data_IF_563941634114
#
_entry.id   IF_563941634114
#
_cell.length_a   1.000
_cell.length_b   1.000
_cell.length_c   1.000
_cell.angle_alpha   90.00
_cell.angle_beta   90.00
_cell.angle_gamma   90.00
#
_symmetry.space_group_name_H-M   'P 1'
#
loop_
_entity.id
_entity.type
_entity.pdbx_description
1 polymer ?
#
# COMPACT_ATOMS: atom_id res chain seq x y z
N UNK A 1 44.13 -8.48 -3.22
CA UNK A 1 43.89 -9.04 -2.09
C UNK A 1 43.39 -7.72 -1.14
N UNK A 2 41.95 -7.87 -0.58
CA UNK A 2 41.33 -8.93 -0.50
C UNK A 2 40.20 -8.74 -0.38
N UNK A 3 38.72 -9.90 -0.57
CA UNK A 3 37.44 -9.47 -0.24
C UNK A 3 37.00 -8.64 0.36
N UNK A 4 35.65 -7.41 0.27
CA UNK A 4 34.89 -7.48 0.69
C UNK A 4 33.50 -8.20 -0.05
N UNK A 5 33.26 -9.49 0.62
CA UNK A 5 32.36 -9.76 0.17
C UNK A 5 31.03 -9.14 0.64
N UNK A 6 30.38 -8.66 -0.78
CA UNK A 6 29.29 -7.89 -0.65
C UNK A 6 28.20 -9.26 -0.70
N UNK A 7 27.53 -10.30 0.15
CA UNK A 7 26.86 -10.98 -0.11
C UNK A 7 25.10 -10.20 -0.15
N UNK A 8 25.10 -10.22 -1.21
CA UNK A 8 23.90 -9.93 -1.95
C UNK A 8 24.05 -11.10 -3.04
N UNK A 9 22.66 -11.53 -2.66
CA UNK A 9 22.35 -12.50 -3.84
C UNK A 9 21.49 -12.06 -4.52
N UNK A 10 21.56 -11.95 -5.89
CA UNK A 10 20.75 -11.27 -6.86
C UNK A 10 19.63 -11.24 -6.50
N UNK A 11 18.76 -12.68 -5.34
CA UNK A 11 17.49 -12.74 -5.25
C UNK A 11 16.90 -11.41 -3.92
N UNK A 12 18.26 -11.51 -3.51
CA UNK A 12 17.93 -10.12 -2.38
C UNK A 12 17.80 -8.85 -2.79
N UNK A 13 18.14 -8.42 -4.24
CA UNK A 13 18.16 -7.33 -4.61
C UNK A 13 16.92 -7.40 -5.64
N UNK A 14 16.59 -8.37 -5.66
CA UNK A 14 15.00 -9.01 -6.68
C UNK A 14 13.65 -8.11 -6.10
N UNK A 15 13.88 -9.25 -4.90
CA UNK A 15 12.67 -9.01 -4.06
C UNK A 15 12.47 -7.53 -3.30
N UNK A 16 13.57 -6.77 -3.05
CA UNK A 16 14.05 -5.66 -2.72
C UNK A 16 13.68 -4.68 -3.60
N UNK A 17 13.99 -4.68 -5.01
CA UNK A 17 13.37 -4.22 -6.04
C UNK A 17 11.56 -4.04 -6.08
N UNK A 18 11.40 -5.30 -5.93
CA UNK A 18 9.91 -5.45 -6.13
C UNK A 18 9.07 -5.04 -4.89
N UNK A 19 10.06 -4.79 -3.56
CA UNK A 19 8.82 -4.55 -2.55
C UNK A 19 9.00 -2.66 -2.29
N UNK A 20 10.01 -1.87 -2.92
CA UNK A 20 9.92 -0.78 -3.78
C UNK A 20 9.14 0.10 -4.76
N UNK A 21 9.15 -0.94 -5.93
CA UNK A 21 8.30 -0.91 -6.91
C UNK A 21 7.03 -0.74 -6.28
N UNK A 22 6.70 -1.53 -5.43
CA UNK A 22 5.37 -1.74 -4.76
C UNK A 22 4.90 -0.56 -4.17
N UNK A 23 5.86 -0.07 -3.35
CA UNK A 23 5.43 1.26 -2.36
C UNK A 23 5.10 2.45 -2.99
N UNK A 24 6.03 2.82 -4.30
CA UNK A 24 5.94 3.74 -5.34
C UNK A 24 4.79 3.72 -6.36
N UNK A 25 4.16 2.22 -6.31
CA UNK A 25 3.27 1.97 -7.17
C UNK A 25 2.06 2.37 -6.31
N UNK A 26 1.91 1.68 -4.75
CA UNK A 26 0.86 1.87 -4.37
C UNK A 26 0.52 3.61 -3.89
N UNK A 27 1.77 4.44 -3.98
CA UNK A 27 1.83 5.76 -3.71
C UNK A 27 1.34 6.82 -4.90
N UNK A 28 1.79 6.34 -5.96
CA UNK A 28 1.29 6.60 -7.43
C UNK A 28 -0.37 6.13 -7.06
N UNK A 29 -1.05 5.46 -6.85
CA UNK A 29 -1.97 4.97 -7.04
C UNK A 29 -3.23 5.64 -6.07
N UNK A 30 -2.64 5.70 -5.00
CA UNK A 30 -3.22 6.32 -4.03
C UNK A 30 -3.30 7.98 -4.31
N UNK A 31 -2.34 8.26 -4.58
CA UNK A 31 -2.34 10.00 -5.19
C UNK A 31 -3.50 9.97 -6.25
N UNK A 32 -3.86 9.06 -7.19
CA UNK A 32 -4.77 8.80 -8.40
C UNK A 32 -6.11 8.89 -7.98
N UNK A 33 -6.15 8.15 -6.28
CA UNK A 33 -7.16 7.87 -5.68
C UNK A 33 -7.73 9.47 -5.11
N UNK A 34 -6.91 9.90 -4.05
CA UNK A 34 -7.10 11.20 -3.69
C UNK A 34 -7.35 11.92 -4.54
N UNK A 35 -6.55 12.63 -5.62
CA UNK A 35 -6.85 13.51 -6.09
C UNK A 35 -8.29 13.80 -6.68
N UNK A 36 -8.95 12.99 -7.21
CA UNK A 36 -9.84 12.90 -7.46
C UNK A 36 -11.50 12.61 -6.58
N UNK A 37 -11.06 12.50 -4.89
CA UNK A 37 -11.64 12.87 -4.05
C UNK A 37 -11.37 14.51 -3.62
N UNK A 38 -10.26 15.58 -4.04
CA UNK A 38 -9.89 16.30 -4.02
C UNK A 38 -9.56 16.71 -2.68
N UNK A 39 -8.71 15.93 -1.99
CA UNK A 39 -8.31 15.46 -0.36
C UNK A 39 -7.12 16.16 -0.24
N UNK A 40 -6.33 17.92 -0.26
CA UNK A 40 -5.60 17.82 0.24
C UNK A 40 -4.36 17.52 0.64
N UNK A 41 -4.83 17.33 2.07
CA UNK A 41 -3.64 16.74 3.20
C UNK A 41 -3.39 15.25 3.08
N UNK A 42 -3.99 14.35 2.41
CA UNK A 42 -3.81 13.22 1.96
C UNK A 42 -2.91 13.09 0.46
N UNK A 43 -3.41 13.91 -0.50
CA UNK A 43 -2.51 14.84 -1.53
C UNK A 43 -1.04 14.62 -0.99
N UNK A 44 -0.80 15.24 -0.60
CA UNK A 44 0.20 16.36 0.27
C UNK A 44 1.31 14.58 0.35
N UNK A 45 0.29 14.14 1.22
CA UNK A 45 1.35 12.79 1.80
C UNK A 45 1.56 11.33 1.17
N UNK A 46 0.54 11.47 -0.12
CA UNK A 46 1.30 10.58 -0.74
C UNK A 46 2.10 11.38 -1.95
N UNK A 47 2.12 12.39 -2.15
CA UNK A 47 3.09 13.23 -3.11
C UNK A 47 4.62 12.71 -2.83
N UNK A 48 4.60 13.14 -1.09
CA UNK A 48 6.14 13.14 -0.27
C UNK A 48 6.40 11.70 -0.42
N UNK A 49 5.26 10.60 0.25
CA UNK A 49 5.86 9.12 0.08
C UNK A 49 6.37 8.66 -1.68
N UNK A 50 5.90 9.35 -2.59
CA UNK A 50 6.13 9.02 -4.35
C UNK A 50 7.91 9.47 -4.04
N UNK A 51 7.84 10.86 -3.81
CA UNK A 51 9.35 11.55 -3.75
C UNK A 51 10.19 10.62 -2.80
N UNK A 52 9.44 10.32 -1.57
CA UNK A 52 10.96 9.83 -0.97
C UNK A 52 11.22 8.20 -1.46
N UNK A 53 10.52 7.85 -1.83
CA UNK A 53 10.39 6.48 -2.82
C UNK A 53 11.48 6.90 -4.14
N UNK A 54 11.53 7.30 -4.69
CA UNK A 54 11.70 7.59 -5.67
C UNK A 54 13.25 7.92 -5.49
N UNK A 55 13.88 9.06 -4.37
CA UNK A 55 14.56 9.14 -3.81
C UNK A 55 15.43 7.52 -3.82
N UNK A 56 15.08 6.79 -3.04
CA UNK A 56 15.54 5.49 -2.89
C UNK A 56 15.96 4.43 -4.01
N UNK A 57 15.23 4.96 -5.07
CA UNK A 57 15.52 4.52 -6.51
C UNK A 57 16.63 4.74 -7.23
N UNK A 58 17.13 6.21 -7.26
CA UNK A 58 18.22 6.43 -7.29
C UNK A 58 19.12 6.43 -6.73
N UNK A 59 19.51 6.22 -5.32
CA UNK A 59 20.51 5.43 -4.54
C UNK A 59 20.86 3.98 -4.98
N UNK A 60 19.90 3.21 -5.51
CA UNK A 60 19.99 1.74 -6.21
C UNK A 60 20.48 2.15 -7.31
N UNK A 61 20.07 3.15 -7.95
CA UNK A 61 20.65 2.75 -9.34
C UNK A 61 22.18 3.56 -9.65
N UNK A 62 22.42 4.44 -8.99
CA UNK A 62 23.84 5.23 -8.34
C UNK A 62 24.97 4.62 -7.71
N UNK A 63 23.99 3.35 -6.95
CA UNK A 63 24.73 2.32 -6.30
C UNK A 63 24.93 0.99 -7.17
N UNK A 64 24.49 0.65 -8.46
CA UNK A 64 24.94 0.02 -9.42
C UNK A 64 23.71 -1.33 -9.11
N UNK A 65 22.75 -1.52 -8.38
CA UNK A 65 22.08 -2.77 -7.78
C UNK A 65 20.47 -2.16 -8.34
N UNK A 66 20.13 -1.30 -9.57
CA UNK A 66 19.03 -1.50 -10.40
C UNK A 66 19.79 -0.95 -11.35
N UNK A 67 19.34 -1.95 -12.96
CA UNK A 67 19.92 -1.49 -14.41
C UNK A 67 19.21 -0.31 -14.39
N UNK A 68 20.27 0.31 -15.16
CA UNK A 68 19.86 1.52 -15.69
C UNK A 68 18.46 1.49 -16.72
N UNK A 69 17.81 0.44 -17.55
CA UNK A 69 16.46 0.40 -18.28
C UNK A 69 15.27 0.30 -17.37
N UNK A 70 15.87 -0.25 -16.25
CA UNK A 70 13.94 -0.14 -15.12
C UNK A 70 14.40 1.13 -14.79
N UNK A 71 15.43 1.98 -14.28
CA UNK A 71 15.74 3.42 -13.33
C UNK A 71 14.98 4.21 -14.13
N UNK A 72 14.99 4.04 -15.60
CA UNK A 72 14.62 5.36 -16.53
C UNK A 72 13.49 4.82 -17.14
N UNK A 73 12.76 3.92 -16.99
CA UNK A 73 11.58 3.63 -16.80
C UNK A 73 10.48 4.02 -15.53
N UNK A 74 11.24 3.40 -14.39
CA UNK A 74 10.73 3.96 -13.74
C UNK A 74 10.50 5.01 -13.30
N UNK A 75 11.53 6.41 -13.62
CA UNK A 75 11.24 7.84 -13.70
C UNK A 75 10.61 8.58 -14.45
N UNK A 76 10.17 7.38 -16.21
CA UNK A 76 9.30 8.28 -17.13
C UNK A 76 8.09 7.98 -15.97
N UNK A 77 7.80 6.90 -15.56
CA UNK A 77 6.20 6.45 -14.89
C UNK A 77 6.04 7.19 -13.78
N UNK A 78 7.49 8.02 -12.51
CA UNK A 78 6.96 8.89 -11.68
C UNK A 78 6.80 10.12 -11.96
N UNK A 79 7.63 10.58 -12.92
CA UNK A 79 7.18 11.88 -13.85
C UNK A 79 6.39 11.82 -13.83
N UNK A 80 5.75 11.12 -15.07
CA UNK A 80 3.86 11.18 -15.62
C UNK A 80 3.11 11.16 -14.89
N UNK A 81 3.24 10.31 -13.64
CA UNK A 81 2.38 10.11 -12.45
C UNK A 81 2.04 11.53 -11.85
N UNK A 82 3.28 11.96 -11.55
CA UNK A 82 3.03 13.21 -10.69
C UNK A 82 2.35 14.42 -11.72
N UNK A 83 2.67 14.82 -13.12
CA UNK A 83 2.73 15.83 -13.84
C UNK A 83 0.99 15.62 -14.22
N UNK A 84 0.63 14.43 -14.28
CA UNK A 84 -0.71 13.91 -14.24
C UNK A 84 -1.47 14.24 -13.52
N UNK A 85 -1.35 13.59 -12.36
CA UNK A 85 -2.50 13.98 -10.75
C UNK A 85 -2.30 15.58 -11.02
N UNK A 86 -1.34 16.26 -10.40
CA UNK A 86 -1.16 17.35 -10.29
C UNK A 86 -2.33 18.18 -11.31
N UNK A 87 -2.16 18.21 -12.71
CA UNK A 87 -2.77 18.54 -13.85
C UNK A 87 -3.76 18.28 -13.56
N UNK A 88 -4.17 17.37 -13.48
CA UNK A 88 -5.94 16.55 -13.00
C UNK A 88 -6.84 17.39 -12.00
N UNK A 89 -5.82 18.08 -10.65
CA UNK A 89 -6.12 18.46 -9.49
C UNK A 89 -6.64 19.77 -10.23
N UNK A 90 -5.70 20.52 -10.90
CA UNK A 90 -5.81 21.82 -11.26
C UNK A 90 -6.94 21.79 -12.37
N UNK A 91 -7.85 20.83 -13.09
CA UNK A 91 -8.35 20.63 -13.53
C UNK A 91 -7.95 20.95 -15.28
N UNK A 92 -6.83 20.86 -15.15
CA UNK A 92 -6.31 21.59 -16.14
C UNK A 92 -5.86 20.09 -17.42
N UNK A 93 -6.27 19.18 -16.82
CA UNK A 93 -6.27 17.80 -17.91
C UNK A 93 -7.41 17.34 -18.58
N UNK A 94 -7.49 16.76 -20.03
CA UNK A 94 -8.29 16.14 -20.72
C UNK A 94 -8.58 14.72 -20.15
N UNK A 95 -10.45 15.06 -19.75
CA UNK A 95 -10.58 14.01 -19.64
C UNK A 95 -10.43 12.29 -20.14
N UNK A 96 -9.66 12.38 -21.28
CA UNK A 96 -9.72 11.50 -21.77
C UNK A 96 -8.03 10.96 -21.35
N UNK A 97 -7.19 11.73 -21.46
CA UNK A 97 -5.78 11.94 -21.22
C UNK A 97 -5.52 11.12 -19.56
N UNK A 98 -6.44 11.78 -18.32
CA UNK A 98 -6.84 11.29 -17.16
C UNK A 98 -7.27 9.53 -17.52
N UNK A 99 -8.28 8.96 -18.08
CA UNK A 99 -8.80 8.35 -18.42
C UNK A 99 -8.03 7.43 -18.57
N UNK A 100 -6.76 7.69 -19.61
CA UNK A 100 -5.38 6.38 -20.02
C UNK A 100 -4.41 6.11 -19.17
N UNK A 101 -4.53 7.15 -18.39
CA UNK A 101 -3.28 7.31 -16.71
C UNK A 101 -4.25 6.23 -16.04
N UNK A 102 -5.77 6.34 -15.71
CA UNK A 102 -6.07 5.68 -14.76
C UNK A 102 -6.48 4.06 -15.30
N UNK A 103 -6.47 3.97 -16.57
CA UNK A 103 -5.84 2.19 -17.12
C UNK A 103 -4.61 2.14 -17.12
N UNK A 104 -3.76 2.44 -16.96
CA UNK A 104 -2.47 2.04 -17.17
C UNK A 104 -2.02 1.71 -15.51
N UNK A 105 -2.55 2.77 -14.38
CA UNK A 105 -2.57 2.43 -13.58
C UNK A 105 -3.02 1.25 -12.61
N UNK A 106 -4.46 1.08 -12.79
CA UNK A 106 -5.28 0.00 -12.93
C UNK A 106 -4.78 -1.60 -13.53
N UNK A 107 -4.22 -1.28 -14.76
CA UNK A 107 -3.63 -2.93 -14.97
C UNK A 107 -2.43 -3.31 -14.67
N UNK A 108 -1.47 -2.00 -13.98
CA UNK A 108 0.37 -1.71 -13.26
C UNK A 108 -0.15 -2.30 -12.00
N UNK A 109 -1.34 -1.72 -11.31
CA UNK A 109 -1.67 -2.36 -10.25
C UNK A 109 -1.71 -4.06 -9.97
N UNK A 110 -3.11 -4.19 -11.02
CA UNK A 110 -3.43 -5.45 -10.69
C UNK A 110 -2.50 -6.55 -11.80
N UNK A 111 -1.68 -6.29 -12.28
CA UNK A 111 -0.79 -7.30 -12.76
C UNK A 111 0.78 -7.29 -11.81
N UNK A 112 0.96 -6.64 -10.92
CA UNK A 112 2.03 -6.19 -9.74
C UNK A 112 1.51 -7.05 -8.57
N UNK A 113 0.44 -6.48 -8.03
CA UNK A 113 -0.16 -7.32 -6.72
C UNK A 113 0.07 -8.95 -6.88
N UNK A 114 -0.80 -9.93 -7.94
CA UNK A 114 -0.15 -11.08 -7.80
C UNK A 114 1.11 -11.67 -7.95
N UNK A 115 1.88 -11.09 -8.95
CA UNK A 115 3.30 -11.13 -8.82
C UNK A 115 3.87 -10.89 -7.30
N UNK A 116 3.81 -10.21 -6.41
CA UNK A 116 4.29 -9.79 -5.14
C UNK A 116 3.92 -11.41 -4.09
N UNK A 117 2.66 -11.21 -4.19
CA UNK A 117 2.46 -11.98 -3.53
C UNK A 117 3.14 -13.58 -3.76
N UNK A 118 3.01 -14.06 -4.86
CA UNK A 118 3.48 -14.65 -5.55
C UNK A 118 5.72 -14.89 -4.84
N UNK A 119 5.86 -13.60 -5.07
CA UNK A 119 7.34 -13.56 -5.21
C UNK A 119 8.14 -13.73 -3.68
N UNK A 120 7.04 -13.11 -2.95
CA UNK A 120 7.19 -13.43 -1.16
C UNK A 120 7.62 -15.03 -0.90
N UNK A 121 6.96 -16.12 -1.68
CA UNK A 121 6.94 -17.49 -0.93
C UNK A 121 8.30 -17.88 -1.81
N UNK A 122 9.35 -17.58 -2.85
CA UNK A 122 10.40 -18.20 -3.24
C UNK A 122 10.98 -18.37 -1.98
N UNK A 123 11.95 -19.33 -2.09
CA UNK A 123 11.80 -20.48 -3.34
C UNK A 123 10.94 -21.46 -2.67
N UNK A 124 10.14 -21.55 -1.67
CA UNK A 124 8.77 -21.94 -1.68
C UNK A 124 8.22 -22.37 -2.46
N UNK A 125 8.02 -21.43 -4.01
CA UNK A 125 7.65 -21.61 -4.58
C UNK A 125 8.59 -21.49 -5.89
N UNK A 126 7.55 -22.09 -7.25
CA UNK A 126 8.74 -22.04 -8.28
C UNK A 126 8.98 -20.07 -8.58
N UNK A 127 9.79 -19.66 -8.92
CA UNK A 127 10.30 -18.49 -9.26
C UNK A 127 9.60 -18.46 -10.72
N UNK A 128 8.42 -17.48 -10.85
CA UNK A 128 7.49 -17.60 -12.25
C UNK A 128 6.94 -16.37 -12.14
N UNK A 129 6.64 -15.48 -13.43
CA UNK A 129 6.31 -14.33 -13.76
C UNK A 129 4.71 -14.33 -14.31
N UNK A 130 4.01 -16.24 -14.03
CA UNK A 130 2.85 -16.62 -14.52
C UNK A 130 1.53 -15.72 -14.09
N UNK A 131 1.51 -15.01 -12.59
CA UNK A 131 0.84 -15.04 -11.75
C UNK A 131 0.32 -13.05 -12.49
N UNK A 132 1.93 -12.71 -12.44
CA UNK A 132 1.84 -10.87 -12.88
C UNK A 132 0.93 -11.27 -14.18
N UNK A 133 1.55 -11.97 -15.17
CA UNK A 133 1.25 -12.11 -16.69
C UNK A 133 -0.41 -12.36 -17.06
N UNK A 134 -0.85 -13.31 -15.85
CA UNK A 134 -1.92 -13.82 -16.26
C UNK A 134 -2.89 -12.39 -15.94
N UNK A 135 -2.44 -11.79 -14.45
CA UNK A 135 -3.25 -10.20 -14.40
C UNK A 135 -3.28 -9.46 -14.67
N UNK A 136 -2.31 -9.75 -15.61
CA UNK A 136 -2.27 -8.51 -16.42
C UNK A 136 -3.33 -8.40 -17.67
N UNK A 137 -3.35 -9.75 -18.03
CA UNK A 137 -4.25 -10.13 -19.30
C UNK A 137 -5.43 -9.87 -19.09
N UNK A 138 -5.71 -10.44 -17.49
CA UNK A 138 -7.44 -9.83 -17.30
C UNK A 138 -7.68 -8.92 -17.16
N UNK A 139 -6.65 -8.07 -16.40
CA UNK A 139 -6.86 -6.49 -16.53
C UNK A 139 -6.99 -5.53 -17.70
N UNK A 140 -6.23 -5.97 -18.79
CA UNK A 140 -6.47 -5.44 -19.89
C UNK A 140 -7.75 -5.51 -20.45
N UNK A 141 -8.32 -7.13 -20.45
CA UNK A 141 -9.93 -7.25 -20.94
C UNK A 141 -10.79 -6.35 -20.02
N UNK A 142 -10.57 -6.60 -18.88
CA UNK A 142 -11.62 -5.78 -18.34
C UNK A 142 -11.52 -4.14 -18.53
N UNK A 143 -10.54 -3.41 -18.54
CA UNK A 143 -10.46 -2.49 -19.20
C UNK A 143 -11.15 -2.42 -20.64
N UNK A 144 -10.75 -3.20 -21.68
CA UNK A 144 -10.84 -3.16 -22.87
C UNK A 144 -12.53 -3.48 -23.05
N UNK A 145 -13.28 -4.04 -21.97
CA UNK A 145 -14.89 -3.96 -21.99
C UNK A 145 -14.99 -3.31 -21.11
N UNK A 146 -14.57 -2.19 -20.55
CA UNK A 146 -15.25 -0.65 -19.76
C UNK A 146 -15.19 0.23 -20.83
N UNK A 147 -14.22 0.51 -22.06
CA UNK A 147 -14.34 1.17 -23.11
C UNK A 147 -14.97 0.89 -23.80
N UNK A 148 -15.14 -0.32 -24.13
CA UNK A 148 -15.87 -0.89 -25.55
C UNK A 148 -17.61 -0.55 -25.32
N UNK A 149 -17.94 -0.57 -23.86
CA UNK A 149 -18.96 -0.56 -23.16
C UNK A 149 -20.40 -1.71 -22.98
N UNK A 150 -19.21 -2.71 -22.85
CA UNK A 150 -19.44 -4.21 -22.88
C UNK A 150 -19.87 -4.51 -21.53
N UNK A 151 -19.34 -3.27 -20.67
CA UNK A 151 -19.62 -3.71 -19.02
C UNK A 151 -20.98 -2.84 -18.84
N UNK A 152 -21.75 -3.34 -17.84
CA UNK A 152 -22.53 -2.13 -17.34
C UNK A 152 -22.14 -1.10 -16.57
N UNK A 153 -22.75 -0.04 -15.92
CA UNK A 153 -22.63 0.91 -15.09
C UNK A 153 -22.25 0.74 -13.66
N UNK A 154 -22.41 -0.67 -13.28
CA UNK A 154 -21.47 -1.12 -11.88
C UNK A 154 -20.79 -1.68 -12.43
N UNK A 155 -20.20 -2.38 -13.50
CA UNK A 155 -18.74 -2.66 -14.29
C UNK A 155 -17.62 -1.60 -14.49
N UNK A 156 -18.38 -0.72 -15.02
CA UNK A 156 -17.70 0.52 -15.19
C UNK A 156 -16.95 1.16 -13.99
N UNK A 157 -17.93 1.16 -12.98
CA UNK A 157 -17.31 1.87 -11.45
C UNK A 157 -16.44 1.04 -10.93
N UNK A 158 -16.61 -0.23 -11.12
CA UNK A 158 -16.25 -1.41 -10.20
C UNK A 158 -14.60 -1.21 -10.74
N UNK A 159 -14.43 -1.58 -12.43
CA UNK A 159 -13.02 -1.05 -12.79
C UNK A 159 -12.46 -0.18 -12.68
N UNK A 160 -13.05 1.36 -12.20
CA UNK A 160 -12.77 2.36 -11.75
C UNK A 160 -12.09 2.32 -10.70
N UNK A 161 -12.68 1.82 -9.56
CA UNK A 161 -12.16 1.38 -8.27
C UNK A 161 -10.77 0.61 -8.10
N UNK A 162 -11.05 -0.32 -8.96
CA UNK A 162 -9.65 -1.56 -8.97
C UNK A 162 -8.67 -0.95 -8.60
N UNK A 163 -7.88 0.48 -9.34
CA UNK A 163 -6.28 0.95 -8.93
C UNK A 163 -6.47 1.23 -7.29
N UNK A 164 -7.58 2.28 -6.38
CA UNK A 164 -7.79 2.48 -5.20
C UNK A 164 -7.58 0.80 -4.18
N UNK A 165 -8.53 -0.16 -5.11
CA UNK A 165 -8.28 -1.36 -4.20
C UNK A 165 -6.94 -2.02 -4.25
N UNK A 166 -6.33 -2.05 -5.63
CA UNK A 166 -4.92 -2.46 -5.51
C UNK A 166 -4.06 -2.27 -4.88
N UNK A 167 -4.14 -0.34 -4.96
CA UNK A 167 -2.84 0.19 -4.00
C UNK A 167 -3.50 -0.26 -2.45
N UNK A 168 -4.25 -0.45 -1.79
CA UNK A 168 -4.93 -0.95 -0.46
C UNK A 168 -4.21 -2.23 -0.47
N UNK A 169 -4.67 -3.26 -1.16
CA UNK A 169 -3.47 -4.73 -1.15
C UNK A 169 -2.92 -4.72 -1.17
N UNK A 170 -1.96 -3.86 -2.09
CA UNK A 170 -0.40 -3.98 -2.14
C UNK A 170 0.21 -3.60 -0.54
N UNK A 171 -0.07 -1.98 0.32
CA UNK A 171 -0.14 -1.89 1.22
C UNK A 171 -0.47 -2.71 2.28
N UNK A 172 -1.50 -3.79 1.94
CA UNK A 172 -1.85 -5.22 2.83
C UNK A 172 -0.54 -5.96 3.15
N UNK A 173 -0.32 -6.06 1.58
CA UNK A 173 0.34 -7.28 1.56
C UNK A 173 2.05 -6.99 2.42
N UNK A 174 2.69 -5.92 2.13
CA UNK A 174 3.85 -5.45 2.80
C UNK A 174 4.37 -5.76 4.45
N UNK A 175 3.15 -6.19 5.46
CA UNK A 175 3.24 -6.52 6.68
C UNK A 175 3.28 -8.31 6.58
N UNK A 176 3.22 -8.54 5.31
CA UNK A 176 2.60 -9.82 5.51
C UNK A 176 4.21 -10.17 4.75
N UNK A 177 4.44 -9.94 3.70
CA UNK A 177 6.06 -10.31 3.49
C UNK A 177 6.99 -10.11 4.71
N UNK A 178 6.84 -9.04 5.17
CA UNK A 178 7.85 -8.73 6.11
C UNK A 178 7.95 -9.61 7.36
N UNK A 179 6.68 -10.18 7.98
CA UNK A 179 6.07 -11.11 9.06
C UNK A 179 6.64 -12.67 8.54
N UNK A 180 6.58 -12.52 7.11
CA UNK A 180 6.92 -14.33 6.34
C UNK A 180 9.02 -14.36 6.86
N UNK A 181 9.23 -12.89 5.89
CA UNK A 181 10.69 -12.69 6.27
C UNK A 181 11.17 -13.40 7.66
N UNK A 182 10.22 -12.23 8.67
CA UNK A 182 10.80 -12.39 10.05
C UNK A 182 10.94 -14.03 10.63
N UNK A 183 9.64 -14.47 9.85
CA UNK A 183 9.63 -16.00 10.58
C UNK A 183 10.54 -16.97 10.09
N UNK A 184 10.95 -16.77 8.53
CA UNK A 184 12.02 -17.37 8.30
C UNK A 184 13.72 -17.42 8.58
N UNK A 185 13.38 -16.10 9.16
CA UNK A 185 14.71 -16.06 9.62
C UNK A 185 14.93 -14.79 10.94
N UNK A 186 14.16 -15.41 12.00
CA UNK A 186 13.88 -14.70 13.96
C UNK A 186 14.98 -13.76 13.92
N UNK A 187 16.19 -13.99 13.71
CA UNK A 187 17.06 -12.61 13.83
C UNK A 187 16.94 -11.41 13.43
N UNK A 188 15.95 -11.03 12.47
CA UNK A 188 15.68 -10.07 11.76
C UNK A 188 14.63 -9.35 12.41
N UNK A 189 14.23 -9.63 13.21
CA UNK A 189 12.96 -9.07 14.23
C UNK A 189 13.87 -8.12 15.00
N UNK A 190 15.01 -8.19 15.73
CA UNK A 190 15.79 -7.74 16.74
C UNK A 190 16.17 -6.30 15.62
N UNK A 191 16.47 -6.31 14.52
CA UNK A 191 16.75 -4.97 13.55
C UNK A 191 15.64 -4.03 13.59
N UNK A 192 14.61 -4.75 13.91
CA UNK A 192 13.15 -3.89 13.66
C UNK A 192 13.07 -2.28 14.73
N UNK A 193 13.06 -1.16 14.51
CA UNK A 193 12.97 -0.54 15.58
C UNK A 193 11.67 -0.36 16.20
N UNK A 194 11.82 -0.58 17.45
CA UNK A 194 10.31 -0.61 18.02
C UNK A 194 9.67 0.93 17.91
N UNK A 195 10.18 2.17 18.17
CA UNK A 195 9.53 3.33 17.64
C UNK A 195 9.42 3.27 16.45
N UNK A 196 10.04 2.47 15.66
CA UNK A 196 8.93 2.98 14.15
C UNK A 196 7.95 2.11 13.86
N UNK A 197 8.08 0.88 14.39
CA UNK A 197 6.74 0.05 14.66
C UNK A 197 5.36 1.16 15.08
N UNK A 198 5.72 1.59 16.79
CA UNK A 198 4.76 2.59 17.32
C UNK A 198 4.53 3.67 16.69
N UNK A 199 5.07 4.41 15.56
CA UNK A 199 4.80 5.47 14.53
C UNK A 199 4.18 4.77 13.64
N UNK A 200 4.11 3.87 12.80
CA UNK A 200 3.82 3.25 12.13
C UNK A 200 2.62 2.72 12.69
N UNK A 201 1.84 2.21 13.76
CA UNK A 201 0.60 1.95 14.27
C UNK A 201 -0.06 3.23 14.77
N UNK A 202 0.67 3.96 14.91
CA UNK A 202 0.06 5.51 15.19
C UNK A 202 -0.27 6.07 14.10
N UNK A 203 0.37 6.33 13.54
CA UNK A 203 0.42 6.96 11.87
C UNK A 203 -1.16 6.44 11.02
N UNK A 204 -1.17 5.39 10.91
CA UNK A 204 -2.25 4.58 10.53
C UNK A 204 -3.22 4.45 11.44
N UNK A 205 -3.42 4.25 12.87
CA UNK A 205 -4.24 4.94 13.76
C UNK A 205 -4.77 5.79 13.15
N UNK A 206 -4.31 6.80 13.12
CA UNK A 206 -4.75 8.11 13.50
C UNK A 206 -5.63 8.15 12.38
N UNK A 207 -5.64 7.34 10.48
CA UNK A 207 -6.70 7.24 9.71
C UNK A 207 -7.57 6.70 10.06
N UNK A 208 -8.23 6.01 11.02
CA UNK A 208 -9.12 4.81 11.37
C UNK A 208 -10.28 6.00 11.32
N UNK A 209 -10.12 7.10 12.40
CA UNK A 209 -11.53 8.22 12.58
C UNK A 209 -12.38 8.83 11.25
N UNK A 210 -10.79 8.96 10.67
CA UNK A 210 -11.62 9.68 9.08
C UNK A 210 -12.02 8.49 8.09
N UNK A 211 -11.58 7.92 7.75
CA UNK A 211 -11.82 6.40 7.36
C UNK A 211 -13.15 5.82 7.64
N UNK A 212 -13.90 5.81 8.88
CA UNK A 212 -15.15 5.81 9.18
C UNK A 212 -15.91 6.89 9.22
N UNK A 213 -15.57 7.74 9.55
CA UNK A 213 -16.20 9.06 9.05
C UNK A 213 -16.80 9.45 7.73
N UNK A 214 -15.88 8.97 6.68
CA UNK A 214 -16.30 9.25 5.38
C UNK A 214 -16.66 8.02 4.69
N UNK A 215 -17.18 6.79 5.47
CA UNK A 215 -18.06 5.97 4.87
C UNK A 215 -16.92 4.99 4.03
N UNK A 216 -15.22 5.46 4.08
CA UNK A 216 -14.56 5.07 3.04
C UNK A 216 -13.84 3.54 3.70
N UNK A 217 -14.30 2.57 2.91
CA UNK A 217 -14.34 1.28 4.07
C UNK A 217 -13.22 0.63 3.22
N UNK A 218 -12.48 1.08 2.06
CA UNK A 218 -11.66 0.75 1.61
C UNK A 218 -10.34 1.03 1.91
N UNK A 219 -10.34 2.43 2.41
CA UNK A 219 -9.46 3.08 3.62
C UNK A 219 -9.15 2.69 5.20
N UNK A 220 -10.62 2.35 5.47
CA UNK A 220 -10.61 2.14 6.76
C UNK A 220 -10.49 0.33 6.93
N UNK A 221 -10.25 -0.17 5.92
CA UNK A 221 -9.29 -1.08 5.64
C UNK A 221 -8.04 -1.60 6.13
N UNK A 222 -7.88 -0.95 5.04
CA UNK A 222 -6.12 -0.48 4.74
C UNK A 222 -5.49 0.08 6.13
N UNK A 223 -6.04 0.98 6.50
CA UNK A 223 -5.48 1.76 7.51
C UNK A 223 -5.51 0.87 8.83
N UNK A 224 -6.50 0.02 9.31
CA UNK A 224 -6.86 -1.10 10.22
C UNK A 224 -6.08 -2.07 9.88
N UNK A 225 -5.59 -2.55 8.72
CA UNK A 225 -4.79 -3.63 8.94
C UNK A 225 -3.34 -3.01 9.04
N UNK A 226 -2.65 -2.08 8.71
CA UNK A 226 -1.65 -1.53 8.85
C UNK A 226 -1.74 -1.08 10.42
N UNK A 227 -2.39 -0.85 11.06
CA UNK A 227 -2.38 -0.47 12.55
C UNK A 227 -2.26 -1.79 12.94
N UNK A 228 -2.72 -2.65 13.13
CA UNK A 228 -3.02 -4.03 13.65
C UNK A 228 -1.66 -4.80 13.31
N UNK A 229 -1.44 -5.20 12.00
CA UNK A 229 -0.72 -5.94 10.97
C UNK A 229 0.92 -5.37 11.24
N UNK A 230 1.16 -4.39 10.24
CA UNK A 230 2.49 -4.07 10.23
C UNK A 230 3.00 -2.92 11.77
N UNK A 231 1.80 -1.75 12.59
CA UNK A 231 2.20 -1.74 13.64
C UNK A 231 2.09 -2.77 14.90
N UNK A 232 1.24 -2.98 15.22
CA UNK A 232 1.18 -3.71 16.41
C UNK A 232 1.66 -5.31 16.46
N UNK A 233 1.50 -6.04 15.06
CA UNK A 233 2.05 -7.22 14.81
C UNK A 233 3.82 -7.10 15.12
N UNK A 234 4.20 -6.09 14.02
CA UNK A 234 5.68 -6.66 14.84
C UNK A 234 5.84 -5.67 15.98
N UNK A 235 5.28 -5.24 16.83
CA UNK A 235 5.76 -4.81 18.67
C UNK A 235 5.10 -6.04 19.51
N UNK A 236 4.20 -7.15 18.62
CA UNK A 236 3.65 -8.27 19.08
C UNK A 236 5.12 -9.36 18.97
N UNK A 237 5.86 -9.49 17.87
CA UNK A 237 6.65 -10.06 17.46
C UNK A 237 8.00 -9.81 18.56
N UNK A 238 8.39 -8.34 18.49
CA UNK A 238 9.44 -7.99 19.23
C UNK A 238 8.65 -8.32 20.79
N UNK A 239 8.32 -7.80 21.34
CA UNK A 239 8.20 -8.66 22.59
C UNK A 239 7.94 -10.10 23.00
N UNK A 240 7.90 -10.93 22.27
CA UNK A 240 7.85 -12.04 22.41
C UNK A 240 9.24 -13.22 21.87
N UNK A 241 10.39 -11.84 21.02
CA UNK A 241 11.90 -12.02 20.75
C UNK A 241 12.56 -11.34 22.06
N UNK A 242 11.61 -10.86 23.38
CA UNK A 242 12.44 -10.03 24.60
C UNK A 242 13.07 -9.32 24.01
N UNK A 243 13.03 -8.69 22.88
CA UNK A 243 13.38 -7.01 22.22
C UNK A 243 12.99 -6.40 22.58
N UNK A 244 11.79 -5.89 23.52
CA UNK A 244 11.18 -4.99 24.37
C UNK A 244 10.75 -5.47 25.19
N UNK A 245 10.52 -4.00 26.16
CA UNK A 245 10.12 -4.21 27.46
C UNK A 245 8.94 -4.51 27.97
N UNK A 246 8.32 -4.99 29.24
CA UNK A 246 6.91 -5.64 29.40
C UNK A 246 6.03 -4.40 29.24
N UNK A 247 6.93 -3.00 29.93
CA UNK A 247 5.90 -1.67 30.19
C UNK A 247 5.56 -1.41 28.87
N UNK A 248 6.56 -1.10 27.63
CA UNK A 248 6.25 -0.83 26.62
C UNK A 248 5.65 -1.64 25.77
N UNK A 249 5.19 -2.80 25.42
CA UNK A 249 4.21 -3.95 25.22
C UNK A 249 2.80 -3.44 25.81
N UNK A 250 2.46 -3.48 26.64
CA UNK A 250 1.34 -3.21 27.00
C UNK A 250 0.88 -1.76 26.96
N UNK A 251 1.48 -0.54 27.27
CA UNK A 251 1.39 0.65 26.93
C UNK A 251 0.75 0.47 25.64
N UNK A 252 1.44 -0.21 24.36
CA UNK A 252 1.40 -0.01 23.53
C UNK A 252 0.01 -0.60 23.06
N UNK A 253 -0.32 -1.41 23.66
CA UNK A 253 -1.30 -2.26 23.54
C UNK A 253 -2.41 -1.78 24.05
N UNK A 254 -2.35 -0.61 25.53
CA UNK A 254 -3.71 -0.62 25.69
C UNK A 254 -3.94 0.66 25.21
N UNK A 255 -3.10 2.15 24.87
CA UNK A 255 -3.44 2.81 23.83
C UNK A 255 -3.98 2.61 22.28
N UNK A 256 -3.41 1.51 21.91
CA UNK A 256 -4.26 0.91 20.40
C UNK A 256 -5.66 0.73 20.68
N UNK A 257 -6.16 -0.32 21.29
CA UNK A 257 -7.12 -0.84 22.35
C UNK A 257 -8.15 0.69 22.61
N UNK A 258 -7.87 1.62 23.34
CA UNK A 258 -8.69 3.47 23.72
C UNK A 258 -8.81 3.95 22.23
N UNK A 259 -7.52 4.16 21.66
CA UNK A 259 -7.77 4.70 20.32
C UNK A 259 -9.09 4.30 19.23
N UNK A 260 -8.86 2.66 19.34
CA UNK A 260 -9.85 1.98 18.34
C UNK A 260 -11.32 2.51 18.83
N UNK A 261 -11.30 1.94 20.16
CA UNK A 261 -12.95 1.91 20.72
C UNK A 261 -13.42 3.15 21.08
N UNK A 262 -12.30 4.35 20.97
CA UNK A 262 -12.60 6.06 21.05
C UNK A 262 -13.13 6.18 19.79
N UNK A 263 -12.56 5.72 17.90
CA UNK A 263 -13.02 6.25 16.94
C UNK A 263 -14.02 5.87 17.16
N UNK A 264 -14.65 4.66 17.11
CA UNK A 264 -15.93 3.89 17.47
C UNK A 264 -16.97 4.74 17.47
N UNK A 265 -16.62 4.68 19.05
CA UNK A 265 -17.42 5.47 19.61
C UNK A 265 -18.04 6.81 19.36
N UNK A 266 -17.25 7.90 18.95
CA UNK A 266 -17.18 8.96 19.01
C UNK A 266 -18.01 9.49 17.18
N UNK A 267 -17.87 7.96 16.14
CA UNK A 267 -18.00 7.86 15.13
C UNK A 267 -19.87 7.86 15.54
N UNK A 268 -20.30 6.76 16.37
CA UNK A 268 -21.54 6.62 16.93
C UNK A 268 -22.32 7.87 17.42
N UNK A 269 -21.82 8.67 17.81
CA UNK A 269 -22.21 9.59 18.81
C UNK A 269 -22.56 10.74 17.89
N UNK A 270 -21.31 10.96 16.42
CA UNK A 270 -21.96 11.95 15.61
C UNK A 270 -23.15 11.39 14.84
N UNK A 271 -23.17 10.21 14.20
CA UNK A 271 -24.23 10.19 13.63
C UNK A 271 -25.48 9.44 14.23
N UNK A 272 -25.86 9.37 15.46
CA UNK A 272 -26.66 9.42 16.73
C UNK A 272 -26.55 7.72 16.19
N UNK A 273 -26.23 6.65 16.02
CA UNK A 273 -26.29 5.14 16.27
C UNK A 273 -26.60 4.91 17.65
N UNK A 274 -27.30 3.44 17.90
CA UNK A 274 -27.51 3.01 19.35
C UNK A 274 -26.38 1.88 19.08
N UNK A 275 -25.19 1.90 18.62
CA UNK A 275 -24.41 1.07 18.55
C UNK A 275 -22.76 1.32 18.30
N UNK A 276 -21.58 1.16 18.42
CA UNK A 276 -20.44 0.98 17.56
C UNK A 276 -20.69 -0.03 16.24
N UNK A 277 -21.54 -1.12 17.08
CA UNK A 277 -21.45 -2.42 16.00
C UNK A 277 -22.24 -1.48 14.57
N UNK A 278 -23.38 -0.43 14.83
CA UNK A 278 -24.21 -0.35 13.86
C UNK A 278 -23.18 1.14 12.76
N UNK A 279 -21.87 1.88 13.46
CA UNK A 279 -21.03 2.07 12.61
C UNK A 279 -20.14 1.14 11.45
N UNK A 280 -19.84 0.15 12.03
CA UNK A 280 -19.27 -0.53 11.06
C UNK A 280 -19.95 -1.25 10.26
N UNK A 281 -21.56 -1.75 10.56
CA UNK A 281 -22.42 -1.85 9.32
C UNK A 281 -22.63 -1.43 8.57
N UNK A 282 -22.67 -0.26 8.80
CA UNK A 282 -23.33 0.84 7.80
C UNK A 282 -21.68 1.40 6.58
N UNK A 283 -20.58 1.21 7.60
CA UNK A 283 -19.44 1.52 6.68
C UNK A 283 -19.17 -0.23 5.60
N UNK A 284 -19.33 -0.83 5.81
CA UNK A 284 -19.45 -2.67 4.74
C UNK A 284 -20.48 -2.63 4.64
N UNK A 285 -22.01 -2.15 4.41
CA UNK A 285 -23.25 -2.77 3.62
C UNK A 285 -23.58 -1.37 2.88
N UNK A 286 -23.49 0.00 3.61
CA UNK A 286 -24.02 0.94 3.29
C UNK A 286 -25.48 0.72 3.97
N UNK A 287 -26.14 2.51 3.85
CA UNK A 287 -28.02 1.93 4.23
C UNK A 287 -28.68 1.24 3.03
#
# INVERSE_FOLDING_TARGET
MADRALPWNLRDTMLQMQGMCTGLLGNLSLLSYFTKKRENEVIIVQTLGVLSQFVVFAQLALAEAMPLPYFVATSVVVAAGLVLNFMNYFDCLNAAIWRLWEDFITVGGLSVLPQIMWSTFVPYIPNSIFPGAVAFVIAMVAVIMARTGKLSEKGVKFVGAISGWTATLLFMWMPVAQMWTNFLNPDNIKGLSTFSMLLAMMGNGLMIPRALFMRDFMWFLGSTWATLFYGYGNILCLYCFNAISRECFFAATTGLFLWIGMALWKDTVVYGYGSPFTSLKELVFGS
#
